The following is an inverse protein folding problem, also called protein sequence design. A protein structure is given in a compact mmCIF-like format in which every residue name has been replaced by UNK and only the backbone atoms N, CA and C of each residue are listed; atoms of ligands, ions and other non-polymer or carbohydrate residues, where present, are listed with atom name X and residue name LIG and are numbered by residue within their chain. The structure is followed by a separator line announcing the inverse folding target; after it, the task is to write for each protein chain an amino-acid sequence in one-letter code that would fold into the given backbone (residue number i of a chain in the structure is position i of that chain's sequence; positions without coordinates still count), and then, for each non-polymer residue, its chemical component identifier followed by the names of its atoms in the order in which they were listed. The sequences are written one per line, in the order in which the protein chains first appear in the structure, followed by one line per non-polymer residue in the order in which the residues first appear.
data_IF_378981191977
#
_entry.id   IF_378981191977
#
_cell.length_a   1.000
_cell.length_b   1.000
_cell.length_c   1.000
_cell.angle_alpha   90.00
_cell.angle_beta   90.00
_cell.angle_gamma   90.00
#
_symmetry.space_group_name_H-M   'P 1'
#
loop_
_entity.id
_entity.type
_entity.pdbx_description
1 polymer ?
#
# COMPACT_ATOMS: atom_id res chain seq x y z
N UNK A 1 -61.45 -58.21 0.97
CA UNK A 1 -62.15 -57.64 -0.40
C UNK A 1 -60.68 -56.60 -0.43
N UNK A 2 -59.59 -57.16 -1.61
CA UNK A 2 -59.75 -56.22 -2.76
C UNK A 2 -59.44 -54.79 -2.74
N UNK A 3 -58.00 -54.29 -2.43
CA UNK A 3 -57.75 -53.93 -3.52
C UNK A 3 -56.10 -53.40 -3.47
N UNK A 4 -55.01 -53.82 -5.05
CA UNK A 4 -54.00 -53.66 -5.26
C UNK A 4 -53.74 -52.24 -5.37
N UNK A 5 -53.05 -51.70 -4.92
CA UNK A 5 -52.79 -50.25 -5.52
C UNK A 5 -51.15 -50.05 -6.21
N UNK A 6 -50.77 -50.29 -7.04
CA UNK A 6 -49.45 -50.32 -7.36
C UNK A 6 -48.93 -48.82 -7.16
N UNK A 7 -47.82 -48.25 -6.69
CA UNK A 7 -47.80 -46.79 -6.64
C UNK A 7 -45.83 -46.69 -7.55
N UNK A 8 -46.02 -46.16 -8.70
CA UNK A 8 -45.34 -46.19 -9.50
C UNK A 8 -43.63 -45.06 -8.98
N UNK A 9 -42.52 -45.89 -9.13
CA UNK A 9 -41.09 -45.11 -7.99
C UNK A 9 -40.89 -44.50 -9.47
N UNK A 10 -40.79 -43.05 -8.95
CA UNK A 10 -40.54 -42.28 -10.11
C UNK A 10 -38.69 -41.58 -9.87
N UNK A 11 -38.18 -42.28 -10.51
CA UNK A 11 -36.61 -41.70 -10.28
C UNK A 11 -36.94 -40.31 -10.91
N UNK A 12 -36.62 -39.43 -10.28
CA UNK A 12 -35.80 -38.21 -10.74
C UNK A 12 -34.38 -38.32 -10.45
N UNK A 13 -33.94 -38.51 -11.50
CA UNK A 13 -32.18 -38.40 -12.03
C UNK A 13 -32.09 -36.85 -12.12
N UNK A 14 -32.13 -36.20 -10.63
CA UNK A 14 -31.45 -34.20 -11.30
C UNK A 14 -30.11 -34.58 -11.61
N UNK A 15 -29.72 -34.81 -12.90
CA UNK A 15 -28.28 -34.52 -13.32
C UNK A 15 -27.95 -32.75 -13.04
N UNK A 16 -27.76 -32.84 -11.94
CA UNK A 16 -26.64 -31.74 -11.74
C UNK A 16 -25.78 -30.98 -12.80
N UNK A 17 -25.96 -30.54 -13.34
CA UNK A 17 -24.76 -29.49 -13.99
C UNK A 17 -23.84 -28.87 -12.84
N UNK A 18 -22.88 -29.89 -12.85
CA UNK A 18 -22.08 -29.04 -12.33
C UNK A 18 -21.47 -27.98 -13.19
N UNK A 19 -21.84 -26.59 -12.51
CA UNK A 19 -20.93 -25.31 -13.13
C UNK A 19 -19.95 -25.38 -12.00
N UNK A 20 -18.79 -26.34 -12.58
CA UNK A 20 -17.68 -25.45 -12.14
C UNK A 20 -17.70 -24.18 -12.79
N UNK A 21 -18.38 -23.07 -11.48
CA UNK A 21 -17.79 -21.97 -11.31
C UNK A 21 -16.03 -22.17 -11.09
N UNK A 22 -15.32 -21.82 -12.07
CA UNK A 22 -13.95 -21.41 -11.69
C UNK A 22 -13.80 -19.69 -10.84
N UNK A 23 -14.18 -20.55 -9.88
CA UNK A 23 -14.47 -19.21 -8.60
C UNK A 23 -12.31 -18.92 -8.97
N UNK A 24 -12.03 -17.97 -9.91
CA UNK A 24 -10.99 -16.89 -10.06
C UNK A 24 -11.32 -16.33 -9.17
N UNK A 25 -10.37 -16.68 -7.91
CA UNK A 25 -10.17 -16.13 -6.66
C UNK A 25 -9.27 -14.46 -7.58
N UNK A 26 -10.19 -13.30 -7.85
CA UNK A 26 -10.03 -12.10 -7.45
C UNK A 26 -9.70 -11.86 -5.95
N UNK A 27 -8.15 -12.77 -5.64
CA UNK A 27 -7.48 -12.17 -4.60
C UNK A 27 -7.62 -10.68 -4.53
N UNK A 28 -8.71 -9.90 -3.80
CA UNK A 28 -8.79 -8.50 -4.26
C UNK A 28 -7.25 -8.17 -3.56
N UNK A 29 -6.39 -7.40 -4.57
CA UNK A 29 -5.37 -6.68 -4.37
C UNK A 29 -5.42 -5.67 -3.29
N UNK A 30 -4.44 -6.07 -2.24
CA UNK A 30 -4.83 -4.69 -0.66
C UNK A 30 -4.19 -3.92 -1.71
N UNK A 31 -5.82 -2.25 -1.24
CA UNK A 31 -5.34 -1.19 -2.13
C UNK A 31 -4.94 -0.13 -0.34
N UNK A 32 -4.81 0.83 -0.76
CA UNK A 32 -4.59 2.09 0.41
C UNK A 32 -6.20 2.23 0.76
N UNK A 33 -6.45 2.47 1.74
CA UNK A 33 -7.56 2.77 2.25
C UNK A 33 -7.69 4.58 2.52
N UNK A 34 -6.43 5.17 1.86
CA UNK A 34 -6.30 6.30 1.99
C UNK A 34 -4.92 7.04 1.36
N UNK A 35 -5.25 7.85 0.87
CA UNK A 35 -3.77 8.87 0.65
C UNK A 35 -2.65 8.53 1.19
N UNK A 36 -1.47 8.19 1.06
CA UNK A 36 -0.25 7.93 1.58
C UNK A 36 0.66 9.32 1.16
N UNK A 37 1.14 9.55 2.25
CA UNK A 37 1.80 11.23 1.77
C UNK A 37 3.30 10.12 2.67
N UNK A 38 4.15 10.79 1.51
CA UNK A 38 5.79 10.96 1.83
C UNK A 38 6.67 12.17 1.83
N UNK A 39 7.10 12.67 2.94
CA UNK A 39 8.08 13.84 2.63
C UNK A 39 9.71 13.19 3.00
N UNK A 40 10.42 13.75 2.38
CA UNK A 40 12.39 13.68 2.45
C UNK A 40 12.16 15.06 2.16
N UNK A 41 13.48 15.55 3.65
CA UNK A 41 14.02 16.94 3.66
C UNK A 41 15.26 17.26 4.32
N UNK A 42 16.54 17.52 3.50
CA UNK A 42 17.75 17.84 4.01
C UNK A 42 18.80 17.07 3.02
N UNK A 43 19.57 16.56 3.95
CA UNK A 43 21.17 16.00 2.99
C UNK A 43 21.52 17.60 2.61
N UNK A 44 22.99 16.88 1.95
CA UNK A 44 23.94 18.07 2.07
C UNK A 44 23.21 19.28 0.66
N UNK A 45 22.35 18.96 0.10
CA UNK A 45 21.64 19.31 -1.23
C UNK A 45 20.71 20.11 -1.06
N UNK A 46 19.97 20.11 0.35
CA UNK A 46 18.60 20.75 0.70
C UNK A 46 17.95 20.25 0.24
N UNK A 47 17.56 18.68 0.03
CA UNK A 47 16.34 18.25 -0.69
C UNK A 47 15.11 18.72 -0.13
N UNK A 48 13.95 18.88 -0.90
CA UNK A 48 12.70 19.08 -0.74
C UNK A 48 11.96 17.93 -1.56
N UNK A 49 11.35 16.64 -0.90
CA UNK A 49 10.67 16.22 -2.20
C UNK A 49 9.43 15.81 -1.30
N UNK A 50 8.34 16.14 -1.74
CA UNK A 50 6.76 15.32 -1.09
C UNK A 50 6.34 14.53 -2.23
N UNK A 51 5.95 13.26 -2.14
CA UNK A 51 5.10 12.45 -2.97
C UNK A 51 3.86 11.66 -2.17
N UNK A 52 2.68 12.25 -2.75
CA UNK A 52 1.29 12.33 -2.03
C UNK A 52 0.57 10.81 -3.10
N UNK A 53 0.48 9.89 -2.53
CA UNK A 53 0.06 8.62 -3.26
C UNK A 53 -1.60 8.39 -2.95
N UNK A 54 -2.64 8.24 -4.02
CA UNK A 54 -3.78 8.11 -4.19
C UNK A 54 -3.92 6.51 -4.19
N UNK A 55 -5.22 5.87 -3.63
CA UNK A 55 -5.86 4.78 -3.90
C UNK A 55 -5.89 3.68 -4.84
N UNK A 56 -5.90 4.88 -6.16
CA UNK A 56 -6.19 5.05 -7.42
C UNK A 56 -4.93 4.41 -8.11
N UNK A 57 -3.58 4.79 -7.71
CA UNK A 57 -2.33 5.07 -8.23
C UNK A 57 -1.93 6.18 -8.51
N UNK A 58 -2.89 7.03 -8.87
CA UNK A 58 -2.78 8.54 -9.28
C UNK A 58 -1.74 9.18 -7.84
N UNK A 59 -0.85 9.98 -8.32
CA UNK A 59 0.07 10.80 -7.31
C UNK A 59 0.39 12.27 -7.80
N UNK A 60 1.21 12.85 -7.00
CA UNK A 60 1.52 13.96 -6.97
C UNK A 60 2.67 13.97 -6.40
N UNK A 61 3.79 14.40 -7.18
CA UNK A 61 5.09 14.88 -6.84
C UNK A 61 5.63 15.76 -6.91
N UNK A 62 6.27 16.39 -5.83
CA UNK A 62 6.50 17.68 -5.25
C UNK A 62 7.98 17.92 -5.31
N UNK A 63 9.32 18.44 -6.18
CA UNK A 63 10.20 18.29 -6.01
C UNK A 63 10.85 19.59 -6.04
N UNK A 64 11.57 20.44 -4.58
CA UNK A 64 11.88 21.69 -5.03
C UNK A 64 11.11 22.60 -5.05
N UNK A 65 9.67 22.26 -4.40
CA UNK A 65 8.65 23.19 -4.27
C UNK A 65 7.90 23.32 -6.24
N UNK A 66 8.19 22.49 -6.83
CA UNK A 66 8.02 22.10 -8.75
C UNK A 66 6.98 20.69 -8.38
N UNK A 67 5.66 20.84 -8.65
CA UNK A 67 4.69 19.78 -8.50
C UNK A 67 4.30 19.15 -9.89
N UNK A 68 4.63 18.00 -9.50
CA UNK A 68 4.39 17.08 -10.95
C UNK A 68 3.29 15.85 -10.71
N UNK A 69 1.93 15.62 -11.60
CA UNK A 69 1.04 14.85 -11.66
C UNK A 69 1.77 13.38 -12.19
N UNK A 70 1.65 11.92 -11.47
CA UNK A 70 2.27 10.83 -11.78
C UNK A 70 1.33 9.95 -11.60
N UNK A 71 1.56 8.35 -12.26
CA UNK A 71 0.60 7.68 -12.50
C UNK A 71 1.69 6.36 -11.80
N UNK A 72 1.54 5.61 -11.01
CA UNK A 72 2.59 4.95 -10.66
C UNK A 72 1.36 3.32 -11.28
N UNK A 73 2.00 2.47 -11.89
CA UNK A 73 2.24 1.16 -12.52
C UNK A 73 1.43 0.05 -11.23
N UNK A 74 0.67 -0.41 -11.34
CA UNK A 74 0.09 -1.63 -10.76
C UNK A 74 0.98 -2.07 -9.68
N UNK A 75 2.03 -2.28 -10.22
CA UNK A 75 3.27 -3.28 -9.47
C UNK A 75 3.80 -2.35 -8.68
N UNK A 76 4.00 -1.11 -8.67
CA UNK A 76 4.44 -0.36 -7.87
C UNK A 76 3.42 0.28 -6.69
N UNK A 77 1.99 0.78 -7.44
CA UNK A 77 1.03 0.17 -6.27
C UNK A 77 0.96 -0.99 -5.14
N UNK A 78 1.07 -2.05 -5.90
CA UNK A 78 0.76 -3.21 -4.73
C UNK A 78 2.03 -3.75 -3.94
N UNK A 79 3.43 -3.07 -4.38
CA UNK A 79 4.71 -3.02 -3.54
C UNK A 79 4.46 -1.93 -2.71
N UNK A 80 3.97 -0.93 -3.01
CA UNK A 80 4.03 0.00 -1.52
C UNK A 80 2.83 -0.02 -0.85
N UNK A 81 1.84 -0.76 -0.91
CA UNK A 81 0.81 -1.39 -0.55
C UNK A 81 1.51 -2.21 0.74
N UNK A 82 1.95 -3.37 0.02
CA UNK A 82 2.70 -4.14 0.90
C UNK A 82 3.74 -3.25 1.95
N UNK A 83 4.44 -2.71 1.85
CA UNK A 83 5.60 -1.77 2.33
C UNK A 83 4.95 -0.70 3.27
N UNK A 84 3.57 -0.45 3.10
CA UNK A 84 2.60 0.06 3.98
C UNK A 84 2.35 -0.74 5.40
N UNK A 85 1.66 -2.24 4.52
CA UNK A 85 1.41 -2.89 5.38
C UNK A 85 2.36 -3.76 6.54
N UNK A 86 3.34 -3.86 5.91
CA UNK A 86 4.49 -4.04 6.67
C UNK A 86 5.39 -3.45 7.97
N UNK A 87 5.55 -1.91 7.63
CA UNK A 87 5.38 -0.35 8.04
C UNK A 87 4.83 -0.31 9.56
N UNK A 88 3.45 -0.84 9.37
CA UNK A 88 2.61 -0.64 10.60
C UNK A 88 2.99 0.67 11.17
N UNK A 89 2.62 1.66 10.44
CA UNK A 89 2.98 3.05 11.61
C UNK A 89 2.35 3.04 12.37
N UNK A 90 1.31 2.66 12.65
CA UNK A 90 0.67 3.11 13.89
C UNK A 90 1.18 2.60 15.27
N UNK A 91 2.18 1.38 14.72
CA UNK A 91 3.31 0.57 16.27
C UNK A 91 3.98 1.20 16.22
N UNK A 92 4.71 2.42 15.88
CA UNK A 92 6.31 3.17 15.72
C UNK A 92 5.80 4.53 16.21
N UNK A 93 6.95 4.54 17.31
CA UNK A 93 6.97 6.11 17.54
C UNK A 93 6.60 7.23 16.71
N UNK A 94 5.44 8.03 17.26
CA UNK A 94 5.47 9.18 16.06
C UNK A 94 6.72 10.09 15.87
N UNK A 95 7.53 10.12 16.56
CA UNK A 95 8.70 10.77 16.39
C UNK A 95 9.84 9.94 17.23
N UNK A 96 10.96 9.32 15.88
CA UNK A 96 12.08 8.91 16.45
C UNK A 96 13.05 9.50 15.99
N UNK A 97 13.38 10.88 15.94
CA UNK A 97 14.60 11.63 15.22
C UNK A 97 15.65 11.71 16.23
N UNK A 98 16.70 11.91 15.80
CA UNK A 98 18.02 11.71 16.54
C UNK A 98 18.31 12.69 17.28
N UNK A 99 18.86 12.98 18.50
CA UNK A 99 19.11 14.18 19.21
C UNK A 99 20.56 13.90 19.81
N UNK A 100 21.38 14.96 19.29
CA UNK A 100 20.92 16.23 18.88
C UNK A 100 20.94 15.56 17.53
N UNK A 101 20.46 16.59 16.34
CA UNK A 101 20.04 16.83 14.74
C UNK A 101 21.80 16.10 14.60
N UNK A 102 21.34 15.30 13.65
CA UNK A 102 23.08 14.59 12.58
C UNK A 102 22.98 16.22 11.22
N UNK A 103 23.81 16.44 11.04
CA UNK A 103 24.25 17.58 10.07
C UNK A 103 23.89 16.75 8.84
N UNK A 104 23.61 17.23 7.74
CA UNK A 104 23.21 16.65 6.70
C UNK A 104 22.29 15.02 6.62
N UNK A 105 21.96 14.73 7.49
CA UNK A 105 20.78 13.80 7.31
C UNK A 105 19.56 14.03 6.60
N UNK A 106 19.10 12.84 5.92
CA UNK A 106 17.67 13.38 5.97
C UNK A 106 17.01 13.29 7.00
N UNK A 107 15.52 13.42 6.71
CA UNK A 107 14.61 13.73 7.97
C UNK A 107 13.21 13.63 6.63
N UNK A 108 12.56 12.44 7.23
CA UNK A 108 11.65 12.14 7.19
C UNK A 108 9.92 12.18 7.90
N UNK A 109 8.84 12.34 7.04
CA UNK A 109 7.55 12.69 7.64
C UNK A 109 7.17 11.68 6.64
N UNK A 110 6.05 10.49 7.10
CA UNK A 110 5.51 9.74 6.71
C UNK A 110 4.37 9.85 6.96
N UNK A 111 2.94 9.54 6.47
CA UNK A 111 1.68 9.65 6.93
C UNK A 111 0.43 9.53 6.51
N UNK A 112 -0.28 8.16 6.69
CA UNK A 112 -0.91 6.82 5.79
C UNK A 112 -1.56 6.72 7.02
N UNK A 113 -3.45 6.62 7.38
CA UNK A 113 -4.55 6.06 7.95
C UNK A 113 -4.34 6.64 9.09
N UNK A 114 -4.42 8.05 9.28
CA UNK A 114 -4.06 8.59 10.30
C UNK A 114 -2.95 9.24 11.17
N UNK A 115 -1.99 7.75 11.08
CA UNK A 115 -0.92 7.60 11.50
C UNK A 115 0.07 8.82 11.04
N UNK A 116 1.47 9.03 11.75
CA UNK A 116 2.23 10.08 11.06
C UNK A 116 3.64 10.37 11.97
N UNK A 117 4.54 9.17 11.30
CA UNK A 117 5.76 8.88 11.61
C UNK A 117 6.67 10.41 11.39
N UNK A 118 7.84 10.99 12.32
CA UNK A 118 8.45 11.70 12.09
C UNK A 118 10.03 11.18 12.50
N UNK A 119 10.86 10.74 11.50
CA UNK A 119 12.31 10.41 11.62
C UNK A 119 13.71 10.70 10.84
N UNK A 120 14.84 10.57 11.06
CA UNK A 120 15.60 10.42 10.30
C UNK A 120 16.71 9.28 10.13
N UNK A 121 17.19 9.55 8.88
CA UNK A 121 18.73 8.96 8.41
C UNK A 121 19.24 7.47 9.61
N UNK A 122 19.41 8.21 10.77
CA UNK A 122 20.02 7.48 12.35
C UNK A 122 18.93 6.98 13.21
N UNK A 123 17.73 7.43 13.01
CA UNK A 123 16.94 7.33 14.14
C UNK A 123 16.05 6.46 13.62
N UNK A 124 16.09 5.98 12.31
CA UNK A 124 14.69 5.45 11.52
C UNK A 124 14.25 4.18 12.22
N UNK A 125 13.42 3.67 11.95
CA UNK A 125 12.69 2.01 12.83
C UNK A 125 13.13 1.24 11.67
N UNK A 126 13.45 0.01 11.98
CA UNK A 126 13.68 -0.96 11.17
C UNK A 126 12.77 -1.21 10.03
N UNK A 127 11.46 -1.46 10.56
CA UNK A 127 10.26 -1.65 9.93
C UNK A 127 9.45 -0.26 8.85
N UNK A 128 10.28 1.02 9.13
CA UNK A 128 10.16 2.22 7.67
C UNK A 128 10.86 1.56 7.02
N UNK A 129 12.23 1.44 7.32
CA UNK A 129 13.42 1.33 6.25
C UNK A 129 12.51 0.93 4.91
N UNK A 130 12.15 -0.08 4.80
CA UNK A 130 12.06 -0.69 3.52
C UNK A 130 10.73 0.15 2.68
N UNK A 131 9.40 0.98 3.48
CA UNK A 131 8.51 2.03 3.17
C UNK A 131 9.37 2.91 2.97
N UNK A 132 10.68 3.64 3.38
CA UNK A 132 11.23 5.06 3.06
C UNK A 132 12.18 4.71 2.08
N UNK A 133 12.74 3.65 1.85
CA UNK A 133 13.90 3.40 0.47
C UNK A 133 12.70 3.39 -0.91
N UNK A 134 11.38 2.77 -0.71
CA UNK A 134 10.10 2.52 -2.02
C UNK A 134 9.89 3.89 -2.30
N UNK A 135 9.62 4.93 -1.28
CA UNK A 135 8.78 5.79 -1.67
C UNK A 135 9.82 6.87 -1.95
N UNK A 136 11.14 6.63 -1.54
CA UNK A 136 12.22 7.44 -2.32
C UNK A 136 12.62 6.94 -3.59
N UNK A 137 12.74 6.25 -3.73
CA UNK A 137 13.19 5.29 -5.17
C UNK A 137 12.28 5.52 -6.21
N UNK A 138 10.95 5.73 -5.79
CA UNK A 138 9.90 6.40 -6.55
C UNK A 138 9.63 7.95 -7.18
N UNK A 139 10.39 8.68 -6.10
CA UNK A 139 10.77 9.93 -6.19
C UNK A 139 11.95 10.37 -7.50
N UNK A 140 13.10 9.48 -7.31
CA UNK A 140 13.89 9.85 -8.25
C UNK A 140 13.42 8.95 -9.72
N UNK A 141 12.50 8.26 -9.48
CA UNK A 141 12.34 7.51 -11.09
C UNK A 141 11.54 9.05 -11.77
N UNK A 142 10.62 9.24 -10.98
CA UNK A 142 9.79 10.57 -11.57
C UNK A 142 10.03 11.77 -11.41
N UNK A 143 11.37 12.27 -10.67
CA UNK A 143 11.67 13.10 -10.53
C UNK A 143 12.61 13.73 -12.06
N UNK A 144 12.76 13.08 -13.12
CA UNK A 144 13.54 12.82 -14.53
C UNK A 144 12.57 13.64 -15.45
#
# INVERSE_FOLDING_TARGET
MRAVLLTALLLLVVAGCGSEEEGGGSGGAAKLSGPLTFERGGGIAGRRDRLVVKPDGSATLTVQDKPKSVTLTDKELDTVVTDVQSADLGSLPPDSTTKPPVPDAFGYRISYGGDTVTTDDPGMPDRLKGLAARLGQLVERYDK
#
